data_IF_389733668218
#
_entry.id   IF_389733668218
#
_cell.length_a   1.000
_cell.length_b   1.000
_cell.length_c   1.000
_cell.angle_alpha   90.00
_cell.angle_beta   90.00
_cell.angle_gamma   90.00
#
_symmetry.space_group_name_H-M   'P 1'
#
loop_
_entity.id
_entity.type
_entity.pdbx_description
1 polymer ?
#
# COMPACT_ATOMS: atom_id res chain seq x y z
N UNK A 1 12.00 0.68 -17.98
CA UNK A 1 11.94 1.58 -17.02
C UNK A 1 12.22 0.63 -15.88
N UNK A 2 12.06 -0.44 -15.73
CA UNK A 2 11.72 -1.55 -14.68
C UNK A 2 13.25 -1.52 -13.89
N UNK A 3 14.36 -1.65 -14.35
CA UNK A 3 15.62 -1.55 -14.05
C UNK A 3 16.43 -0.55 -13.64
N UNK A 4 16.08 0.94 -13.37
CA UNK A 4 16.29 1.88 -13.10
C UNK A 4 15.82 2.61 -12.07
N UNK A 5 15.52 1.86 -10.91
CA UNK A 5 14.49 2.56 -9.87
C UNK A 5 15.01 3.23 -8.99
N UNK A 6 16.56 3.20 -8.90
CA UNK A 6 17.08 4.08 -8.11
C UNK A 6 18.20 5.17 -8.41
N UNK A 7 18.00 5.43 -9.93
CA UNK A 7 18.09 6.52 -10.71
C UNK A 7 17.07 7.48 -11.07
N UNK A 8 15.59 6.86 -10.97
CA UNK A 8 14.26 7.10 -11.15
C UNK A 8 14.43 8.85 -10.47
N UNK A 9 13.09 9.75 -11.48
CA UNK A 9 12.66 10.80 -10.21
C UNK A 9 11.96 10.22 -9.22
N UNK A 10 11.08 8.92 -8.96
CA UNK A 10 9.97 8.39 -8.27
C UNK A 10 11.71 8.16 -7.29
N UNK A 11 12.33 7.08 -6.82
CA UNK A 11 13.54 7.10 -5.97
C UNK A 11 13.61 8.33 -5.46
N UNK A 12 14.18 9.18 -5.59
CA UNK A 12 14.67 10.87 -5.35
C UNK A 12 13.27 11.12 -4.59
N UNK A 13 11.73 11.30 -5.01
CA UNK A 13 10.98 11.60 -4.09
C UNK A 13 10.22 11.07 -3.20
N UNK A 14 10.85 9.93 -2.78
CA UNK A 14 10.57 9.10 -1.83
C UNK A 14 10.64 10.42 -0.77
N UNK A 15 9.23 10.13 0.26
CA UNK A 15 9.16 10.61 1.71
C UNK A 15 9.76 9.91 2.82
N UNK A 16 10.21 11.02 3.81
CA UNK A 16 10.20 10.19 4.89
C UNK A 16 8.95 10.23 6.30
N UNK A 17 9.02 9.17 6.83
CA UNK A 17 7.92 8.25 7.65
C UNK A 17 7.43 9.52 8.70
N UNK A 18 8.26 10.19 9.03
CA UNK A 18 7.92 11.22 9.92
C UNK A 18 7.75 12.61 9.37
N UNK A 19 7.66 13.15 7.72
CA UNK A 19 6.59 13.93 7.35
C UNK A 19 5.49 13.69 6.92
N UNK A 20 5.21 12.69 6.69
CA UNK A 20 3.80 12.01 6.97
C UNK A 20 2.60 11.93 8.40
N UNK A 21 3.71 11.45 9.15
CA UNK A 21 2.82 11.66 10.23
C UNK A 21 2.56 13.08 10.71
N UNK A 22 2.82 14.55 10.05
CA UNK A 22 2.62 15.19 9.91
C UNK A 22 1.41 16.42 9.93
N UNK A 23 0.33 16.30 10.30
CA UNK A 23 -0.81 17.36 10.10
C UNK A 23 -0.64 18.94 9.33
N UNK A 24 -0.72 19.14 8.51
CA UNK A 24 -0.13 20.59 7.84
C UNK A 24 -1.18 21.88 8.66
N UNK A 25 -0.43 22.85 8.97
CA UNK A 25 -0.86 23.70 9.69
C UNK A 25 -2.55 24.12 9.15
N UNK A 26 -3.14 24.18 8.23
CA UNK A 26 -4.15 24.62 7.64
C UNK A 26 -4.95 23.41 8.14
N UNK A 27 -4.93 22.28 8.07
CA UNK A 27 -5.55 21.74 8.44
C UNK A 27 -5.57 21.52 10.22
N UNK A 28 -4.83 21.65 10.61
CA UNK A 28 -4.50 21.86 12.53
C UNK A 28 -5.49 22.45 12.90
N UNK A 29 -5.28 24.01 12.51
CA UNK A 29 -6.16 25.84 12.50
C UNK A 29 -7.86 24.50 12.08
N UNK A 30 -8.21 24.08 11.18
CA UNK A 30 -9.11 23.80 11.21
C UNK A 30 -9.72 22.40 12.44
N UNK A 31 -8.75 22.07 13.28
CA UNK A 31 -9.20 20.72 14.11
C UNK A 31 -9.11 19.55 13.56
N UNK A 32 -8.20 19.14 12.15
CA UNK A 32 -8.50 18.63 12.03
C UNK A 32 -7.13 16.85 12.84
N UNK A 33 -6.95 16.12 12.93
CA UNK A 33 -6.53 15.29 13.74
C UNK A 33 -5.66 14.42 12.81
N UNK A 34 -4.38 13.74 13.15
CA UNK A 34 -3.97 12.82 12.11
C UNK A 34 -4.66 11.77 11.62
N UNK A 35 -5.43 11.09 12.82
CA UNK A 35 -6.31 9.55 12.53
C UNK A 35 -7.76 10.05 11.82
N UNK A 36 -7.85 11.84 11.34
CA UNK A 36 -8.62 11.99 10.84
C UNK A 36 -8.11 12.39 9.00
N UNK A 37 -7.46 12.93 9.21
CA UNK A 37 -6.61 13.00 7.69
C UNK A 37 -6.21 11.94 7.48
N UNK A 38 -5.85 10.23 8.08
CA UNK A 38 -6.17 8.49 8.08
C UNK A 38 -7.65 8.34 6.93
N UNK A 39 -8.15 8.97 8.10
CA UNK A 39 -9.62 8.31 7.53
C UNK A 39 -10.33 9.17 6.32
N UNK A 40 -9.77 10.67 6.05
CA UNK A 40 -10.60 10.96 4.99
C UNK A 40 -9.36 10.37 3.64
N UNK A 41 -8.15 10.36 3.54
CA UNK A 41 -7.24 9.59 2.60
C UNK A 41 -7.93 8.15 2.59
N UNK A 42 -8.21 7.62 3.54
CA UNK A 42 -9.35 6.27 2.90
C UNK A 42 -9.63 6.31 2.55
N UNK A 43 -11.20 7.43 2.48
CA UNK A 43 -12.25 7.66 2.19
C UNK A 43 -12.35 8.04 0.51
N UNK A 44 -11.07 9.08 0.45
CA UNK A 44 -10.46 9.13 -0.82
C UNK A 44 -10.50 7.77 -2.08
N UNK A 45 -9.35 7.27 -1.27
CA UNK A 45 -8.87 6.25 -1.96
C UNK A 45 -10.30 4.97 -2.28
N UNK A 46 -11.21 5.24 -1.57
CA UNK A 46 -12.43 4.08 -1.69
C UNK A 46 -13.44 4.56 -2.64
N UNK A 47 -13.33 6.37 -2.61
CA UNK A 47 -14.20 6.71 -3.68
C UNK A 47 -13.79 6.76 -5.08
N UNK A 48 -12.08 7.05 -5.10
CA UNK A 48 -11.43 6.89 -6.75
C UNK A 48 -11.57 5.51 -7.16
N UNK A 49 -11.52 4.55 -6.24
CA UNK A 49 -11.93 3.43 -6.49
C UNK A 49 -12.87 2.60 -7.22
N UNK A 50 -14.06 3.18 -6.39
CA UNK A 50 -15.35 3.02 -7.06
C UNK A 50 -15.23 3.71 -8.22
N UNK A 51 -15.40 5.04 -8.39
CA UNK A 51 -15.21 5.72 -9.59
C UNK A 51 -14.48 5.10 -10.89
N UNK A 52 -13.30 4.44 -10.40
CA UNK A 52 -12.58 4.17 -12.19
C UNK A 52 -13.05 2.69 -12.32
N UNK A 53 -13.76 1.95 -11.41
CA UNK A 53 -14.77 0.69 -11.89
C UNK A 53 -16.38 1.22 -12.44
N UNK A 54 -16.55 2.60 -12.43
CA UNK A 54 -17.90 2.95 -13.03
C UNK A 54 -17.16 3.77 -14.68
N UNK A 55 -16.17 4.41 -14.49
CA UNK A 55 -15.85 4.77 -15.81
C UNK A 55 -15.54 4.36 -17.11
N UNK A 56 -15.29 2.88 -17.01
CA UNK A 56 -15.04 1.60 -17.71
C UNK A 56 -13.39 2.12 -18.10
N UNK A 57 -12.82 3.05 -17.53
CA UNK A 57 -11.54 3.56 -17.94
C UNK A 57 -10.79 2.18 -16.84
N UNK A 58 -9.69 1.48 -18.11
CA UNK A 58 -9.20 0.12 -17.42
C UNK A 58 -8.05 0.82 -16.35
N UNK A 59 -8.05 1.32 -15.51
CA UNK A 59 -6.89 1.53 -14.42
C UNK A 59 -6.30 2.72 -15.01
N UNK A 60 -6.22 3.64 -15.75
CA UNK A 60 -4.66 3.47 -16.75
C UNK A 60 -3.81 4.41 -15.93
N UNK A 61 -4.00 5.01 -14.95
CA UNK A 61 -3.46 6.26 -14.02
C UNK A 61 -3.07 5.20 -12.95
N UNK A 62 -3.70 4.73 -12.14
CA UNK A 62 -3.86 3.63 -10.98
C UNK A 62 -2.99 2.54 -11.61
N UNK A 63 -3.13 2.37 -12.90
CA UNK A 63 -2.57 1.16 -13.65
C UNK A 63 -1.13 1.85 -13.95
N UNK A 64 -0.90 2.56 -13.79
CA UNK A 64 0.54 2.89 -14.66
C UNK A 64 1.74 1.77 -12.83
N UNK A 65 1.43 2.37 -11.88
CA UNK A 65 1.72 2.34 -11.05
C UNK A 65 1.97 0.54 -10.53
N UNK A 66 0.28 0.36 -10.50
CA UNK A 66 -0.32 -0.86 -10.35
C UNK A 66 0.29 -2.19 -11.54
N UNK A 67 0.52 -1.29 -12.67
CA UNK A 67 1.06 -2.03 -13.56
C UNK A 67 2.43 -2.75 -13.37
N UNK A 68 3.07 -1.26 -12.65
CA UNK A 68 4.70 -2.07 -12.37
C UNK A 68 4.70 -3.25 -11.46
N UNK A 69 4.14 -2.98 -10.38
CA UNK A 69 4.17 -3.26 -9.25
C UNK A 69 3.51 -4.71 -9.05
N UNK A 70 2.43 -5.33 -10.51
CA UNK A 70 1.94 -6.40 -10.90
C UNK A 70 2.94 -6.81 -11.68
N UNK A 71 3.79 -6.24 -12.99
CA UNK A 71 4.90 -7.29 -13.37
C UNK A 71 5.78 -7.87 -12.46
N UNK A 72 6.23 -7.11 -11.33
CA UNK A 72 7.29 -7.27 -10.00
C UNK A 72 6.71 -8.23 -9.58
N UNK A 73 5.41 -8.59 -8.63
CA UNK A 73 5.21 -9.65 -8.18
C UNK A 73 4.47 -10.42 -8.82
N UNK A 74 3.86 -10.46 -9.61
CA UNK A 74 3.38 -11.66 -10.61
C UNK A 74 5.25 -12.75 -10.78
N UNK A 75 5.82 -11.84 -11.41
CA UNK A 75 7.32 -12.79 -11.36
C UNK A 75 7.64 -13.28 -9.87
N UNK A 76 8.17 -12.83 -9.25
CA UNK A 76 8.06 -13.14 -7.93
C UNK A 76 7.39 -14.12 -7.30
N UNK A 77 6.02 -14.14 -7.31
CA UNK A 77 4.94 -15.41 -7.19
C UNK A 77 5.59 -16.82 -7.80
N UNK A 78 5.58 -16.20 -9.11
CA UNK A 78 6.36 -17.44 -10.29
C UNK A 78 7.57 -17.86 -9.61
N UNK A 79 8.36 -17.06 -9.72
CA UNK A 79 9.83 -17.51 -8.87
C UNK A 79 9.63 -18.30 -7.10
N UNK A 80 8.74 -17.61 -6.70
CA UNK A 80 8.34 -18.73 -5.24
C UNK A 80 7.66 -19.47 -5.53
N UNK A 81 7.26 -19.96 -6.66
CA UNK A 81 6.46 -21.22 -6.65
C UNK A 81 4.94 -20.90 -5.99
N UNK A 82 4.46 -19.80 -5.81
CA UNK A 82 3.02 -19.44 -5.18
C UNK A 82 2.16 -19.27 -6.27
N UNK A 83 2.03 -19.63 -7.38
CA UNK A 83 0.88 -19.22 -8.19
C UNK A 83 -0.42 -19.20 -7.66
N UNK A 84 -1.07 -19.97 -6.54
CA UNK A 84 -1.78 -19.94 -6.68
C UNK A 84 -2.36 -19.48 -5.72
N UNK A 85 -1.04 -18.34 -4.66
CA UNK A 85 -1.51 -17.17 -3.62
C UNK A 85 -1.54 -15.68 -4.30
N UNK A 86 -1.59 -16.12 -6.09
CA UNK A 86 -1.58 -15.00 -6.80
C UNK A 86 -2.72 -13.21 -6.42
N UNK A 87 -3.87 -13.94 -6.37
CA UNK A 87 -5.21 -13.40 -5.97
C UNK A 87 -5.14 -13.14 -5.04
N UNK A 88 -5.32 -13.72 -4.06
CA UNK A 88 -4.82 -12.85 -2.40
C UNK A 88 -3.61 -11.96 -2.19
N UNK A 89 -2.10 -12.46 -2.49
CA UNK A 89 -1.20 -10.89 -2.92
C UNK A 89 -2.05 -9.68 -3.87
N UNK A 90 -2.44 -10.15 -4.70
CA UNK A 90 -3.17 -9.16 -5.59
C UNK A 90 -4.36 -8.47 -4.75
N UNK A 91 -4.77 -8.90 -4.07
CA UNK A 91 -5.81 -7.73 -2.68
C UNK A 91 -5.39 -7.50 -1.93
N UNK A 92 -4.13 -7.73 -1.35
CA UNK A 92 -3.34 -7.14 -0.29
C UNK A 92 -2.18 -6.10 -1.17
N UNK A 93 -1.99 -6.05 -2.39
CA UNK A 93 -1.07 -5.06 -3.32
C UNK A 93 -2.18 -4.28 -3.81
N UNK A 94 -3.06 -4.34 -3.78
CA UNK A 94 -4.38 -3.35 -3.65
C UNK A 94 -4.69 -2.16 -2.69
N UNK A 95 -4.69 -3.22 -1.38
CA UNK A 95 -5.57 -2.37 -0.04
C UNK A 95 -3.95 -1.55 -0.14
N UNK A 96 -2.76 -1.53 -0.32
CA UNK A 96 -1.76 -0.99 0.15
C UNK A 96 -1.71 0.77 -0.80
N UNK A 97 -2.62 0.59 -1.66
CA UNK A 97 -3.07 2.16 -1.98
C UNK A 97 -3.70 3.44 -1.25
N UNK A 98 -4.54 2.62 -0.03
CA UNK A 98 -5.45 3.21 0.82
C UNK A 98 -4.37 3.63 2.25
N UNK A 99 -2.90 2.96 1.66
CA UNK A 99 -2.33 3.39 3.29
C UNK A 99 -0.71 4.29 2.44
N UNK A 100 0.20 4.91 3.31
CA UNK A 100 1.16 5.83 2.47
C UNK A 100 2.43 4.82 1.94
N UNK A 101 2.24 3.57 2.23
CA UNK A 101 3.31 2.91 1.71
C UNK A 101 4.34 2.94 0.57
N UNK A 102 3.53 3.43 -0.65
CA UNK A 102 4.06 3.69 -1.41
C UNK A 102 4.87 5.25 -2.02
N UNK A 103 4.45 5.92 -0.90
CA UNK A 103 5.11 7.43 -1.12
C UNK A 103 6.50 6.75 -0.08
N UNK A 104 6.67 6.01 1.05
CA UNK A 104 8.08 5.98 1.67
C UNK A 104 8.69 5.23 1.19
N UNK A 105 7.93 3.63 0.59
CA UNK A 105 9.24 2.41 0.46
C UNK A 105 9.16 2.36 -1.27
N UNK A 106 10.80 1.71 -1.68
CA UNK A 106 10.19 0.77 -2.90
C UNK A 106 9.31 0.08 -3.14
N UNK A 107 8.76 0.01 -4.51
CA UNK A 107 8.22 -0.89 -4.64
C UNK A 107 8.21 -2.38 -4.45
N UNK A 108 9.14 -2.66 -4.92
CA UNK A 108 9.45 -4.28 -4.54
C UNK A 108 9.33 -4.30 -3.43
N UNK A 109 9.75 -3.67 -2.10
CA UNK A 109 9.55 -4.09 -0.61
C UNK A 109 8.27 -4.47 -0.44
N UNK A 110 7.57 -3.50 -1.11
CA UNK A 110 6.09 -3.42 -0.82
C UNK A 110 5.47 -4.94 -1.54
N UNK A 111 5.96 -5.04 -2.60
CA UNK A 111 5.10 -6.57 -3.20
C UNK A 111 5.94 -7.67 -1.94
N UNK A 112 6.90 -7.56 -1.71
CA UNK A 112 7.77 -8.08 -0.95
C UNK A 112 7.05 -8.85 0.29
N UNK A 113 6.31 -7.70 0.65
CA UNK A 113 5.65 -7.57 1.99
C UNK A 113 4.29 -8.03 1.62
N UNK A 114 3.56 -8.25 0.62
CA UNK A 114 2.25 -8.52 0.36
C UNK A 114 2.46 -10.01 0.10
N UNK A 115 3.67 -10.20 -0.58
CA UNK A 115 4.20 -11.96 -0.84
C UNK A 115 3.83 -12.62 0.66
N UNK A 116 5.45 -12.20 1.39
CA UNK A 116 5.26 -12.39 2.55
C UNK A 116 3.83 -12.92 3.98
N UNK A 117 3.00 -11.71 3.76
CA UNK A 117 1.98 -12.08 4.15
C UNK A 117 1.23 -13.29 3.79
N UNK A 118 1.15 -13.22 2.31
CA UNK A 118 0.28 -14.26 1.53
C UNK A 118 0.55 -15.62 1.87
N UNK A 119 1.85 -15.72 2.39
CA UNK A 119 2.85 -17.06 2.61
C UNK A 119 2.90 -17.64 3.68
N UNK A 120 2.28 -16.63 4.40
CA UNK A 120 2.40 -16.79 5.86
C UNK A 120 0.66 -17.60 6.40
N UNK A 121 -0.17 -16.97 5.61
CA UNK A 121 -1.70 -16.94 5.31
C UNK A 121 -1.84 -18.33 4.56
N UNK A 122 -0.71 -19.01 3.84
CA UNK A 122 -0.81 -20.15 3.42
C UNK A 122 -0.08 -21.59 4.08
N UNK A 123 0.26 -21.13 5.19
CA UNK A 123 1.19 -22.15 5.84
C UNK A 123 2.08 -22.60 5.08
N UNK A 124 2.89 -21.46 4.21
CA UNK A 124 4.29 -22.08 3.12
C UNK A 124 5.51 -21.96 4.05
N UNK A 125 5.46 -22.92 5.31
CA UNK A 125 6.85 -22.02 5.72
C UNK A 125 8.19 -22.71 4.80
N UNK A 126 8.19 -23.39 3.37
CA UNK A 126 9.28 -22.69 2.49
C UNK A 126 9.59 -22.05 1.72
N UNK A 127 9.06 -21.39 2.27
CA UNK A 127 8.95 -19.71 1.38
C UNK A 127 10.14 -18.89 2.05
N UNK A 128 10.44 -19.24 3.38
CA UNK A 128 11.58 -18.44 4.00
C UNK A 128 13.26 -19.04 3.41
N UNK A 129 13.25 -20.00 2.52
CA UNK A 129 14.85 -20.03 1.68
C UNK A 129 14.66 -19.16 0.77
N UNK A 130 13.47 -18.85 -0.17
CA UNK A 130 13.40 -17.95 -1.09
C UNK A 130 14.10 -16.75 -0.91
N UNK A 131 12.70 -16.39 0.01
CA UNK A 131 13.29 -14.92 0.76
C UNK A 131 14.79 -14.24 1.10
N UNK A 132 15.67 -15.37 1.48
CA UNK A 132 16.53 -15.42 1.94
C UNK A 132 17.71 -15.14 0.98
N UNK A 133 17.02 -15.89 -0.35
CA UNK A 133 18.52 -15.76 -1.71
C UNK A 133 18.03 -13.87 -2.76
N UNK A 134 17.05 -13.93 -2.30
CA UNK A 134 16.96 -12.04 -2.91
C UNK A 134 17.49 -11.05 -2.13
N UNK A 135 18.33 -11.44 -0.80
CA UNK A 135 19.19 -10.54 -0.82
C UNK A 135 18.65 -9.14 0.15
N UNK A 136 17.14 -9.40 0.12
CA UNK A 136 16.52 -8.02 0.59
C UNK A 136 16.38 -8.60 2.07
N UNK A 137 16.63 -6.95 2.98
CA UNK A 137 16.93 -6.63 3.99
C UNK A 137 14.88 -7.08 4.37
N UNK A 138 15.08 -8.45 4.93
CA UNK A 138 13.90 -8.97 5.82
C UNK A 138 13.27 -8.04 7.02
N UNK A 139 13.91 -7.44 7.67
CA UNK A 139 13.76 -6.52 8.35
C UNK A 139 12.74 -5.39 8.48
N UNK A 140 12.90 -5.05 6.89
CA UNK A 140 12.32 -3.62 6.24
C UNK A 140 10.92 -4.52 5.69
N UNK A 141 11.59 -5.64 4.81
CA UNK A 141 9.96 -6.35 4.78
C UNK A 141 8.91 -7.01 5.64
N UNK A 142 9.15 -7.66 6.66
CA UNK A 142 8.76 -7.59 8.27
C UNK A 142 8.00 -6.63 8.49
N UNK A 143 8.87 -5.57 8.59
CA UNK A 143 7.84 -4.21 8.76
C UNK A 143 7.05 -3.31 8.30
N UNK A 144 7.02 -3.53 6.49
CA UNK A 144 5.84 -3.02 5.38
C UNK A 144 4.69 -3.93 6.04
N UNK A 145 5.46 -5.55 6.38
CA UNK A 145 4.04 -6.51 6.85
C UNK A 145 3.70 -6.24 7.91
N UNK A 146 3.89 -6.31 8.61
CA UNK A 146 3.25 -5.35 10.42
C UNK A 146 2.21 -4.07 10.18
N UNK A 147 3.02 -2.88 9.05
CA UNK A 147 2.09 -1.86 8.79
C UNK A 147 0.70 -2.22 8.25
N UNK A 148 0.94 -3.12 6.80
CA UNK A 148 -0.34 -3.50 6.37
C UNK A 148 -1.44 -4.38 7.27
N UNK A 149 -0.87 -5.76 8.18
CA UNK A 149 -1.37 -5.99 9.24
C UNK A 149 -2.86 -4.74 9.84
N UNK A 150 -1.45 -4.34 10.46
CA UNK A 150 -2.29 -2.98 11.75
C UNK A 150 -3.13 -2.22 10.86
N UNK A 151 -2.92 -2.15 9.19
CA UNK A 151 -4.20 -1.46 8.75
C UNK A 151 -5.20 -2.15 8.69
N UNK A 152 -5.24 -3.49 8.35
CA UNK A 152 -6.40 -4.52 8.91
C UNK A 152 -7.06 -4.60 9.65
N UNK A 153 -5.97 -4.42 11.17
CA UNK A 153 -7.07 -4.47 12.25
C UNK A 153 -7.72 -3.16 12.70
N UNK A 154 -7.06 -2.00 12.25
CA UNK A 154 -7.77 -0.70 12.49
C UNK A 154 -8.67 -0.17 11.36
N UNK A 155 -8.76 -0.95 10.33
CA UNK A 155 -9.78 -0.73 9.24
C UNK A 155 -11.33 -1.30 9.66
N UNK A 156 -11.35 -2.80 10.68
CA UNK A 156 -12.45 -2.98 11.14
C UNK A 156 -12.89 -2.02 12.13
N UNK A 157 -12.76 -1.00 12.42
CA UNK A 157 -13.14 0.18 13.19
C UNK A 157 -13.11 1.60 12.80
N UNK A 158 -12.87 1.67 11.37
CA UNK A 158 -13.54 2.44 10.38
C UNK A 158 -15.22 2.75 10.43
N UNK A 159 -16.06 3.39 11.27
CA UNK A 159 -17.39 3.76 11.06
C UNK A 159 -17.81 4.84 10.06
N UNK A 160 -19.05 4.79 9.14
CA UNK A 160 -18.94 5.98 8.24
C UNK A 160 -19.72 7.46 8.97
N UNK A 161 -20.08 7.10 10.10
CA UNK A 161 -20.31 8.74 10.99
C UNK A 161 -18.72 9.10 11.50
N UNK A 162 -17.18 8.61 12.10
CA UNK A 162 -16.11 8.60 11.83
C UNK A 162 -15.60 9.71 10.55
N UNK A 163 -16.27 8.86 9.15
CA UNK A 163 -15.55 9.22 8.24
C UNK A 163 -16.25 10.83 7.69
N UNK A 164 -17.93 10.71 7.75
CA UNK A 164 -18.50 11.90 7.98
C UNK A 164 -18.27 12.92 8.48
N UNK A 165 -17.98 12.80 10.44
CA UNK A 165 -17.40 13.58 11.24
C UNK A 165 -15.98 14.18 10.79
N UNK A 166 -15.13 13.70 9.97
CA UNK A 166 -14.18 14.13 9.70
C UNK A 166 -14.01 14.96 8.21
N UNK A 167 -14.57 14.39 7.73
CA UNK A 167 -14.83 15.16 6.17
C UNK A 167 -15.29 16.75 6.26
N UNK A 168 -16.68 16.63 7.35
CA UNK A 168 -17.62 18.02 7.53
C UNK A 168 -16.64 18.70 7.85
N UNK A 169 -15.13 18.78 8.57
CA UNK A 169 -14.31 19.33 8.62
C UNK A 169 -13.67 20.34 7.61
N UNK A 170 -13.44 19.69 6.43
CA UNK A 170 -13.32 20.05 5.10
C UNK A 170 -13.80 21.64 4.95
N UNK A 171 -13.31 22.05 3.49
CA UNK A 171 -14.07 23.40 3.03
C UNK A 171 -14.97 23.02 2.03
N UNK A 172 -15.76 23.29 1.88
CA UNK A 172 -17.00 23.14 0.83
C UNK A 172 -16.37 23.82 -0.56
#
# INVERSE_FOLDING_TARGET
MAANFWTSSHCKQLLDSEDLNVVHQLDRERGLTLEECKLIKIHMSNYISRLAQNVKVRQRVVATAITYMRRVYVRLLQDAGMSDATQLTWGIVNDTYKMDLILIHPPHLIALACIYIASVLKDRENSTSWFEELRADMNVVKNIAMEILDFYDSHKMITDERVNAAMSKLPG
#
